data_IF_917893602644
#
_entry.id   IF_917893602644
#
_cell.length_a   1.000
_cell.length_b   1.000
_cell.length_c   1.000
_cell.angle_alpha   90.00
_cell.angle_beta   90.00
_cell.angle_gamma   90.00
#
_symmetry.space_group_name_H-M   'P 1'
#
loop_
_entity.id
_entity.type
_entity.pdbx_description
1 polymer ?
#
# COMPACT_ATOMS: atom_id res chain seq x y z
N UNK A 1 7.83 33.41 12.27
CA UNK A 1 6.55 32.93 11.37
C UNK A 1 6.83 32.61 10.30
N UNK A 2 8.00 31.44 9.79
CA UNK A 2 8.26 30.94 8.70
C UNK A 2 7.70 29.69 8.29
N UNK A 3 6.93 29.09 8.80
CA UNK A 3 6.98 27.45 9.36
C UNK A 3 5.36 27.10 8.80
N UNK A 4 4.41 27.78 8.55
CA UNK A 4 3.24 27.46 8.36
C UNK A 4 2.87 27.62 6.77
N UNK A 5 3.48 27.91 5.58
CA UNK A 5 3.83 27.90 4.41
C UNK A 5 4.60 26.40 4.58
N UNK A 6 5.58 26.23 5.08
CA UNK A 6 6.56 24.77 4.77
C UNK A 6 5.29 23.68 5.19
N UNK A 7 4.72 23.92 6.17
CA UNK A 7 3.36 22.82 6.14
C UNK A 7 2.46 22.68 5.09
N UNK A 8 1.67 23.90 4.79
CA UNK A 8 0.69 23.88 4.12
C UNK A 8 1.14 23.41 3.11
N UNK A 9 2.85 23.36 2.24
CA UNK A 9 3.36 23.18 0.86
C UNK A 9 4.02 21.34 0.77
N UNK A 10 4.32 20.66 2.43
CA UNK A 10 4.19 19.36 2.65
C UNK A 10 3.02 18.59 3.00
N UNK A 11 1.68 19.37 3.20
CA UNK A 11 0.65 18.45 3.11
C UNK A 11 0.14 18.54 1.84
N UNK A 12 0.63 19.26 0.75
CA UNK A 12 -0.29 19.79 -0.57
C UNK A 12 0.66 18.46 -1.27
N UNK A 13 1.67 18.46 -0.99
CA UNK A 13 3.09 17.51 -1.63
C UNK A 13 2.36 15.70 -1.00
N UNK A 14 2.24 16.29 0.03
CA UNK A 14 1.85 14.50 0.72
C UNK A 14 0.54 13.98 0.00
N UNK A 15 -0.25 14.86 -0.09
CA UNK A 15 -1.58 14.17 -0.85
C UNK A 15 -1.85 14.32 -2.35
N UNK A 16 -1.18 15.15 -2.65
CA UNK A 16 -0.84 14.59 -4.67
C UNK A 16 0.19 13.44 -4.70
N UNK A 17 1.33 13.32 -3.94
CA UNK A 17 1.75 11.85 -3.79
C UNK A 17 1.84 10.64 -3.49
N UNK A 18 0.36 11.09 -2.21
CA UNK A 18 -0.20 9.73 -1.55
C UNK A 18 -0.33 8.18 -2.89
N UNK A 19 -0.02 7.54 -2.82
CA UNK A 19 -0.47 6.35 -4.28
C UNK A 19 -2.17 6.19 -3.47
N UNK A 20 -3.01 6.88 -4.13
CA UNK A 20 -4.23 6.65 -3.76
C UNK A 20 -5.01 5.71 -4.82
N UNK A 21 -4.11 4.84 -6.08
CA UNK A 21 -4.75 4.17 -6.75
C UNK A 21 -4.27 2.99 -6.62
N UNK A 22 -5.33 1.70 -6.85
CA UNK A 22 -5.28 0.61 -6.05
C UNK A 22 -4.50 -0.17 -7.28
N UNK A 23 -4.05 0.44 -8.64
CA UNK A 23 -2.89 -0.03 -9.61
C UNK A 23 -1.88 0.07 -9.27
N UNK A 24 -1.18 1.17 -9.01
CA UNK A 24 0.05 2.01 -8.67
C UNK A 24 0.57 0.78 -7.38
N UNK A 25 -0.45 0.52 -6.39
CA UNK A 25 -0.32 -0.45 -5.52
C UNK A 25 -0.34 -2.32 -5.75
N UNK A 26 -0.41 -2.46 -6.63
CA UNK A 26 -0.69 -3.91 -7.68
C UNK A 26 0.59 -3.95 -8.03
N UNK A 27 0.76 -2.89 -9.07
CA UNK A 27 1.95 -3.24 -9.40
C UNK A 27 3.40 -2.84 -8.70
N UNK A 28 3.46 -1.86 -7.67
CA UNK A 28 4.87 -2.22 -6.87
C UNK A 28 4.72 -3.55 -5.67
N UNK A 29 3.77 -4.00 -5.63
CA UNK A 29 3.77 -5.55 -5.15
C UNK A 29 4.33 -6.05 -5.56
N UNK A 30 3.98 -6.57 -7.10
CA UNK A 30 4.58 -7.35 -7.75
C UNK A 30 5.75 -7.21 -7.78
N UNK A 31 6.25 -6.09 -7.99
CA UNK A 31 7.54 -6.01 -8.21
C UNK A 31 8.37 -5.76 -6.98
N UNK A 32 8.03 -5.96 -5.66
CA UNK A 32 8.37 -6.31 -4.81
C UNK A 32 8.84 -7.73 -4.21
N UNK A 33 7.59 -8.68 -4.71
CA UNK A 33 7.47 -10.01 -4.66
C UNK A 33 8.39 -10.84 -5.09
N UNK A 34 8.60 -10.32 -6.88
CA UNK A 34 9.15 -10.86 -7.64
C UNK A 34 10.75 -10.83 -7.17
N UNK A 35 10.86 -9.16 -7.11
CA UNK A 35 12.70 -8.96 -6.28
C UNK A 35 13.09 -9.78 -5.01
N UNK A 36 12.18 -9.99 -4.32
CA UNK A 36 12.45 -10.70 -2.54
C UNK A 36 12.16 -12.16 -2.23
N UNK A 37 10.96 -12.23 -2.95
CA UNK A 37 10.31 -13.72 -2.56
C UNK A 37 10.15 -14.67 -4.02
N UNK A 38 10.44 -14.53 -4.85
CA UNK A 38 11.02 -15.51 -6.05
C UNK A 38 9.38 -15.59 -6.79
N UNK A 39 9.40 -16.68 -7.87
CA UNK A 39 8.21 -16.50 -9.22
C UNK A 39 7.03 -16.86 -7.97
N UNK A 40 6.86 -17.99 -7.08
CA UNK A 40 6.04 -18.66 -6.80
C UNK A 40 5.43 -17.13 -5.79
N UNK A 41 5.85 -17.30 -5.08
CA UNK A 41 5.19 -15.93 -4.19
C UNK A 41 4.59 -14.64 -5.36
N UNK A 42 5.20 -14.21 -6.30
CA UNK A 42 4.93 -13.71 -7.04
C UNK A 42 3.16 -14.10 -7.65
N UNK A 43 3.58 -15.17 -7.90
CA UNK A 43 1.77 -16.03 -8.50
C UNK A 43 0.93 -15.50 -7.38
N UNK A 44 1.33 -16.26 -6.27
CA UNK A 44 0.00 -15.55 -4.76
C UNK A 44 0.18 -14.32 -4.96
N UNK A 45 0.83 -13.75 -5.11
CA UNK A 45 0.08 -12.59 -4.88
C UNK A 45 -0.57 -11.98 -6.19
N UNK A 46 -0.50 -11.71 -7.01
CA UNK A 46 -1.31 -12.12 -8.39
C UNK A 46 -2.08 -12.88 -8.26
N UNK A 47 -2.64 -13.61 -7.95
CA UNK A 47 -3.65 -14.19 -7.17
C UNK A 47 -4.53 -13.61 -6.16
N UNK A 48 -3.89 -12.90 -4.56
CA UNK A 48 -4.27 -12.38 -4.16
C UNK A 48 -4.90 -10.86 -4.26
N UNK A 49 -4.30 -10.38 -5.31
CA UNK A 49 -4.54 -9.05 -6.10
C UNK A 49 -6.10 -9.07 -7.00
N UNK A 50 -5.94 -10.43 -7.73
CA UNK A 50 -6.85 -10.80 -8.66
C UNK A 50 -7.99 -11.19 -7.97
N UNK A 51 -8.26 -11.61 -7.16
CA UNK A 51 -9.42 -11.70 -5.99
C UNK A 51 -9.96 -10.56 -4.98
N UNK A 52 -9.35 -9.43 -5.21
CA UNK A 52 -9.57 -8.15 -4.38
C UNK A 52 -9.16 -8.54 -3.01
N UNK A 53 -8.24 -9.31 -2.72
CA UNK A 53 -8.23 -9.34 -1.11
C UNK A 53 -7.46 -8.33 -0.71
N UNK A 54 -7.07 -7.07 -1.02
CA UNK A 54 -7.01 -5.78 -0.72
C UNK A 54 -8.05 -4.86 -0.21
N UNK A 55 -7.85 -4.41 0.69
CA UNK A 55 -8.68 -3.19 0.81
C UNK A 55 -7.73 -2.05 1.31
N UNK A 56 -7.44 -0.81 0.41
CA UNK A 56 -6.99 0.09 0.74
C UNK A 56 -7.29 1.75 1.07
N UNK A 57 -7.43 2.03 2.60
CA UNK A 57 -7.49 2.61 2.98
C UNK A 57 -7.00 4.29 3.17
N UNK A 58 -7.37 5.06 2.33
CA UNK A 58 -6.22 6.56 1.58
C UNK A 58 -6.52 7.72 3.66
N UNK A 59 -5.65 8.00 3.91
CA UNK A 59 -5.28 9.13 4.97
C UNK A 59 -5.13 10.41 3.87
N UNK A 60 -5.25 11.69 4.71
CA UNK A 60 -4.70 12.78 3.86
C UNK A 60 -3.05 12.80 4.06
N UNK A 61 -1.89 12.20 4.48
CA UNK A 61 -0.70 12.11 4.67
C UNK A 61 -0.58 10.86 3.96
N UNK A 62 -0.91 9.42 4.09
CA UNK A 62 -0.68 8.32 3.85
C UNK A 62 -1.82 7.50 3.30
N UNK A 63 -1.28 6.09 2.71
CA UNK A 63 -2.18 5.18 2.24
C UNK A 63 -2.06 4.17 3.14
N UNK A 64 -3.37 3.39 3.45
CA UNK A 64 -2.55 2.14 4.10
C UNK A 64 -3.33 0.42 3.67
N UNK A 65 -2.52 -0.58 3.16
CA UNK A 65 -2.98 -1.32 2.48
C UNK A 65 -3.26 -2.72 3.59
N UNK A 66 -4.83 -3.44 3.47
CA UNK A 66 -4.69 -4.66 4.42
C UNK A 66 -5.15 -5.73 3.65
N UNK A 67 -4.71 -6.60 3.86
CA UNK A 67 -5.04 -8.03 3.76
C UNK A 67 -6.50 -8.33 4.00
N UNK A 68 -7.51 -8.68 3.31
CA UNK A 68 -9.05 -9.34 3.56
C UNK A 68 -8.99 -10.64 3.87
N UNK A 69 -8.97 -11.10 4.95
CA UNK A 69 -8.81 -12.52 5.08
C UNK A 69 -10.87 -13.47 4.36
N UNK A 70 -10.02 -14.14 3.86
CA UNK A 70 -11.57 -15.12 3.12
C UNK A 70 -12.19 -15.57 3.95
N UNK A 71 -12.93 -15.10 5.07
CA UNK A 71 -14.12 -15.64 5.94
C UNK A 71 -13.86 -15.33 7.46
N UNK A 72 -13.18 -14.11 7.78
CA UNK A 72 -13.66 -12.72 8.93
C UNK A 72 -13.69 -11.66 8.14
N UNK A 73 -15.26 -11.13 8.30
CA UNK A 73 -15.03 -9.28 7.90
C UNK A 73 -14.19 -8.78 8.92
N UNK A 74 -13.85 -8.97 10.12
CA UNK A 74 -13.15 -8.13 10.71
C UNK A 74 -11.73 -8.42 11.08
N UNK A 75 -10.78 -9.37 10.28
CA UNK A 75 -9.43 -9.90 10.43
C UNK A 75 -9.10 -8.98 9.37
N UNK A 76 -9.15 -7.78 9.37
CA UNK A 76 -7.81 -6.92 8.47
C UNK A 76 -6.85 -7.04 8.85
N UNK A 77 -5.71 -7.44 8.07
CA UNK A 77 -4.13 -7.42 8.59
C UNK A 77 -3.42 -6.52 7.85
N UNK A 78 -2.64 -5.54 8.25
CA UNK A 78 -1.79 -4.21 7.63
C UNK A 78 -0.69 -5.07 6.80
N UNK A 79 -0.84 -5.06 5.63
CA UNK A 79 0.47 -5.38 4.57
C UNK A 79 1.55 -4.66 4.34
N UNK A 80 0.68 -3.64 3.67
CA UNK A 80 1.65 -2.13 3.26
C UNK A 80 1.03 -1.02 4.04
N UNK A 81 2.12 0.08 3.81
CA UNK A 81 1.91 1.56 4.05
C UNK A 81 2.66 2.64 2.93
N UNK A 82 1.36 2.88 2.21
CA UNK A 82 1.74 3.96 0.84
C UNK A 82 1.85 5.62 1.87
N UNK A 83 3.62 5.99 1.03
CA UNK A 83 3.43 7.18 1.90
C UNK A 83 4.55 7.91 0.13
N UNK A 84 4.07 9.16 -0.06
CA UNK A 84 5.14 9.61 -1.42
C UNK A 84 4.88 8.91 -2.62
N UNK A 85 4.33 8.48 -3.55
CA UNK A 85 4.00 7.50 -4.16
C UNK A 85 4.62 6.28 -4.50
N UNK A 86 4.96 5.59 -3.09
CA UNK A 86 6.08 4.56 -2.79
C UNK A 86 4.88 3.67 -1.60
N UNK A 87 4.70 2.43 -1.76
CA UNK A 87 4.38 1.57 -0.97
C UNK A 87 5.19 0.84 -0.19
N UNK A 88 5.83 0.69 0.94
CA UNK A 88 6.56 0.28 2.06
C UNK A 88 5.68 -1.08 2.71
N UNK A 89 5.71 -1.90 2.17
CA UNK A 89 5.20 -3.80 2.84
C UNK A 89 5.91 -4.07 3.90
N UNK A 90 5.04 -4.19 4.44
CA UNK A 90 4.80 -4.91 6.26
C UNK A 90 5.41 -5.80 6.35
N UNK A 91 6.82 -6.54 6.95
CA UNK A 91 7.04 -7.76 6.91
C UNK A 91 6.15 -8.37 7.87
N UNK A 92 5.37 -8.82 7.18
CA UNK A 92 4.72 -10.19 8.12
C UNK A 92 5.71 -11.67 7.36
N UNK A 93 6.37 -12.07 8.06
CA UNK A 93 6.87 -13.26 7.91
C UNK A 93 5.90 -14.23 7.70
N UNK A 94 5.96 -14.31 5.86
CA UNK A 94 5.69 -15.85 5.22
C UNK A 94 6.97 -16.72 5.34
#
# INVERSE_FOLDING_TARGET
>A
MKSLPFFVILGALSFITNPVDREIFKAQLYNHVQTKSGFIAGMIAKGAVSLNAFTIKNYYLFSLAFLNDFGAENNQQLVAVGYMGKWFFVKSDI
#
